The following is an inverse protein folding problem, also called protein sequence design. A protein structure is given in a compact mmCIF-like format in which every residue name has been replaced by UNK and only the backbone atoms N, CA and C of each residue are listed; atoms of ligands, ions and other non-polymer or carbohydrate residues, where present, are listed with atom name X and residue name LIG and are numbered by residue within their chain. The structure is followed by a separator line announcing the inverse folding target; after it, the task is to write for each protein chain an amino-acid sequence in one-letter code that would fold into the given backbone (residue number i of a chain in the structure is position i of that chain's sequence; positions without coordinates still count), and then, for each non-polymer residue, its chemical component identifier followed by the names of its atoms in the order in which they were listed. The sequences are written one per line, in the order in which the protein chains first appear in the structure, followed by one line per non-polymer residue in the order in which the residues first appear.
data_IF_118644122900
#
_entry.id   IF_118644122900
#
_cell.length_a   1.000
_cell.length_b   1.000
_cell.length_c   1.000
_cell.angle_alpha   90.00
_cell.angle_beta   90.00
_cell.angle_gamma   90.00
#
_symmetry.space_group_name_H-M   'P 1'
#
loop_
_entity.id
_entity.type
_entity.pdbx_description
1 polymer ?
#
# COMPACT_ATOMS: atom_id res chain seq x y z
N UNK A 1 -10.27 -28.92 -0.73
CA UNK A 1 -8.78 -28.79 -1.10
C UNK A 1 -8.30 -27.22 -0.58
N UNK A 2 -9.00 -26.62 -1.36
CA UNK A 2 -8.52 -25.02 -0.67
C UNK A 2 -8.22 -24.47 0.77
N UNK A 3 -9.01 -25.03 0.99
CA UNK A 3 -8.89 -24.89 3.21
C UNK A 3 -8.06 -25.60 3.83
N UNK A 4 -7.26 -26.72 2.89
CA UNK A 4 -6.51 -27.57 3.26
C UNK A 4 -5.10 -27.26 3.50
N UNK A 5 -5.20 -26.40 1.78
CA UNK A 5 -4.22 -26.04 1.55
C UNK A 5 -3.81 -24.51 2.13
N UNK A 6 -5.14 -23.71 2.43
CA UNK A 6 -5.04 -22.56 3.83
C UNK A 6 -4.47 -23.00 4.56
N UNK A 7 -4.73 -23.69 5.02
CA UNK A 7 -4.74 -24.54 6.87
C UNK A 7 -2.88 -24.90 6.96
N UNK A 8 -2.79 -25.09 5.82
CA UNK A 8 -1.21 -25.35 6.06
C UNK A 8 -1.45 -26.77 6.14
N UNK A 9 -2.52 -27.70 6.17
CA UNK A 9 -2.69 -29.74 6.54
C UNK A 9 -1.95 -30.25 5.24
N UNK A 10 -0.44 -30.53 4.72
CA UNK A 10 0.09 -31.39 4.23
C UNK A 10 -0.60 -33.21 3.84
N UNK A 11 -1.09 -33.33 4.70
CA UNK A 11 -1.55 -34.72 4.72
C UNK A 11 -2.87 -34.79 4.40
N UNK A 12 -3.59 -34.11 5.02
CA UNK A 12 -4.98 -33.39 4.18
C UNK A 12 -5.29 -32.76 3.10
N UNK A 13 -4.46 -32.47 2.67
CA UNK A 13 -4.19 -32.53 0.88
C UNK A 13 -3.62 -33.64 0.51
N UNK A 14 -3.30 -34.39 1.33
CA UNK A 14 -2.77 -35.65 0.54
C UNK A 14 -4.22 -36.44 0.54
N UNK A 15 -4.83 -36.67 1.67
CA UNK A 15 -5.81 -37.44 1.66
C UNK A 15 -6.85 -37.21 0.53
N UNK A 16 -7.08 -35.70 0.81
CA UNK A 16 -8.09 -34.98 -0.28
C UNK A 16 -7.58 -35.69 -1.88
N UNK A 17 -6.49 -35.38 -1.97
CA UNK A 17 -6.47 -36.17 -3.75
C UNK A 17 -5.89 -37.26 -3.83
N UNK A 18 -5.91 -38.41 -3.21
CA UNK A 18 -6.22 -39.79 -3.01
C UNK A 18 -7.60 -40.11 -3.64
N UNK A 19 -8.51 -39.20 -2.62
CA UNK A 19 -9.79 -39.59 -2.75
C UNK A 19 -10.20 -38.58 -4.15
N UNK A 20 -9.73 -37.55 -4.67
CA UNK A 20 -10.43 -36.55 -5.71
C UNK A 20 -9.18 -35.81 -6.49
N UNK A 21 -8.25 -36.84 -7.38
CA UNK A 21 -7.06 -35.84 -8.00
C UNK A 21 -7.18 -34.86 -8.76
N UNK A 22 -8.78 -35.04 -9.24
CA UNK A 22 -9.25 -33.96 -10.06
C UNK A 22 -9.28 -32.41 -10.00
N UNK A 23 -9.52 -32.14 -8.37
CA UNK A 23 -9.26 -30.99 -7.44
C UNK A 23 -8.20 -30.07 -6.87
N UNK A 24 -7.25 -30.95 -7.61
CA UNK A 24 -5.94 -30.73 -7.28
C UNK A 24 -5.71 -29.06 -8.16
N UNK A 25 -6.33 -28.73 -8.73
CA UNK A 25 -6.44 -27.04 -9.80
C UNK A 25 -7.46 -26.51 -9.84
N UNK A 26 -8.64 -27.10 -8.86
CA UNK A 26 -9.43 -26.00 -8.46
C UNK A 26 -9.27 -24.86 -8.82
N UNK A 27 -10.17 -23.48 -9.47
CA UNK A 27 -9.82 -22.42 -8.82
C UNK A 27 -11.35 -22.21 -8.22
N UNK A 28 -11.16 -21.13 -7.22
CA UNK A 28 -12.24 -20.22 -6.27
C UNK A 28 -12.66 -19.41 -7.11
N UNK A 29 -13.55 -18.62 -6.72
CA UNK A 29 -14.16 -17.43 -7.45
C UNK A 29 -13.44 -16.21 -7.71
N UNK A 30 -11.95 -16.27 -7.29
CA UNK A 30 -11.23 -15.48 -7.46
C UNK A 30 -9.90 -16.02 -8.73
N UNK A 31 -10.32 -17.13 -8.70
CA UNK A 31 -9.37 -17.80 -9.91
C UNK A 31 -8.13 -18.79 -8.87
N UNK A 32 -7.93 -18.71 -7.41
CA UNK A 32 -7.16 -19.19 -7.27
C UNK A 32 -7.16 -20.48 -6.97
N UNK A 33 -5.85 -21.55 -7.32
CA UNK A 33 -6.08 -22.78 -7.44
C UNK A 33 -5.85 -22.74 -5.74
N UNK A 34 -5.37 -23.94 -4.84
CA UNK A 34 -5.12 -24.78 -4.08
C UNK A 34 -3.34 -24.22 -3.61
N UNK A 35 -2.95 -24.29 -5.07
CA UNK A 35 -1.83 -23.98 -4.30
C UNK A 35 -1.02 -22.58 -4.38
N UNK A 36 -1.46 -21.88 -5.05
CA UNK A 36 -1.89 -20.64 -4.76
C UNK A 36 -2.11 -19.73 -3.60
N UNK A 37 -3.35 -20.36 -2.98
CA UNK A 37 -3.86 -19.99 -1.08
C UNK A 37 -2.88 -20.80 -0.90
N UNK A 38 -2.59 -22.07 -0.34
CA UNK A 38 -0.84 -22.29 0.19
C UNK A 38 0.92 -21.28 0.39
N UNK A 39 0.62 -20.27 -0.99
CA UNK A 39 1.66 -19.90 -0.77
C UNK A 39 1.43 -18.39 -0.75
N UNK A 40 0.27 -18.03 -0.75
CA UNK A 40 -0.21 -16.78 -0.02
C UNK A 40 -0.21 -16.93 1.42
N UNK A 41 -0.65 -18.26 1.86
CA UNK A 41 -0.55 -18.34 3.60
C UNK A 41 0.71 -18.45 3.69
N UNK A 42 1.88 -18.75 3.25
CA UNK A 42 3.62 -19.29 3.74
C UNK A 42 3.11 -20.73 4.27
N UNK A 43 1.98 -21.44 3.54
CA UNK A 43 1.85 -23.10 3.99
C UNK A 43 2.92 -24.01 3.41
N UNK A 44 4.24 -23.74 3.31
CA UNK A 44 5.19 -24.74 2.33
C UNK A 44 5.30 -25.99 2.16
N UNK A 45 4.75 -26.25 3.25
CA UNK A 45 4.80 -28.18 2.81
C UNK A 45 3.54 -28.26 2.51
N UNK A 46 2.34 -27.59 2.78
CA UNK A 46 0.98 -27.78 1.88
C UNK A 46 0.93 -27.38 0.43
N UNK A 47 1.95 -26.48 0.17
CA UNK A 47 2.57 -26.27 -1.24
C UNK A 47 3.32 -26.75 -2.02
N UNK A 48 4.34 -27.85 -1.38
CA UNK A 48 5.30 -28.89 -1.67
C UNK A 48 4.49 -30.21 -1.70
N UNK A 49 3.68 -30.28 -0.87
CA UNK A 49 2.81 -31.67 -0.99
C UNK A 49 1.68 -31.45 -2.39
N UNK A 50 1.01 -30.59 -2.71
CA UNK A 50 0.16 -29.73 -3.82
C UNK A 50 1.31 -30.07 -5.00
N UNK A 51 2.24 -29.43 -5.09
CA UNK A 51 3.32 -29.19 -6.40
C UNK A 51 3.72 -30.86 -6.61
N UNK A 52 4.30 -32.04 -5.93
CA UNK A 52 5.02 -33.09 -5.76
C UNK A 52 3.36 -34.25 -6.62
N UNK A 53 2.15 -33.51 -6.26
CA UNK A 53 1.26 -34.15 -6.94
C UNK A 53 0.20 -33.97 -8.21
N UNK A 54 1.12 -32.77 -8.83
CA UNK A 54 1.26 -32.52 -9.94
C UNK A 54 0.63 -31.05 -10.10
N UNK A 55 0.02 -30.50 -8.87
CA UNK A 55 -0.18 -29.26 -9.43
C UNK A 55 0.26 -28.25 -9.85
N UNK A 56 -0.75 -27.48 -10.88
CA UNK A 56 -0.17 -26.03 -11.89
C UNK A 56 0.64 -24.52 -11.14
N UNK A 57 1.61 -25.30 -11.17
CA UNK A 57 2.62 -24.41 -10.81
C UNK A 57 2.61 -23.06 -10.86
N UNK A 58 1.88 -22.87 -12.48
CA UNK A 58 2.11 -21.67 -13.22
C UNK A 58 0.35 -20.90 -13.64
N UNK A 59 -0.99 -21.64 -12.93
CA UNK A 59 -1.78 -21.46 -12.74
C UNK A 59 -2.19 -20.11 -12.25
N UNK A 60 -2.41 -18.86 -12.98
CA UNK A 60 -2.92 -17.34 -13.19
C UNK A 60 -4.59 -17.26 -12.38
N UNK A 61 -4.51 -16.77 -11.56
CA UNK A 61 -5.75 -16.36 -11.23
C UNK A 61 -6.57 -15.35 -12.25
N UNK A 62 -7.80 -15.09 -11.91
CA UNK A 62 -8.95 -14.18 -12.59
C UNK A 62 -8.13 -12.62 -13.20
N UNK A 63 -6.76 -11.66 -12.64
CA UNK A 63 -5.92 -10.64 -13.03
C UNK A 63 -4.59 -11.17 -13.36
N UNK A 64 -4.60 -12.35 -13.99
CA UNK A 64 -3.51 -13.14 -14.26
C UNK A 64 -2.33 -12.67 -13.41
N UNK A 65 -2.66 -13.25 -12.34
CA UNK A 65 -1.45 -13.24 -10.91
C UNK A 65 -1.11 -14.96 -10.79
N UNK A 66 0.36 -15.25 -11.48
CA UNK A 66 0.51 -16.80 -11.61
C UNK A 66 1.16 -16.85 -9.68
N UNK A 67 1.65 -18.08 -9.55
CA UNK A 67 1.81 -17.80 -8.09
C UNK A 67 3.29 -17.77 -7.56
N UNK A 68 4.19 -17.45 -8.63
CA UNK A 68 5.53 -16.51 -8.83
C UNK A 68 5.58 -15.36 -8.59
N UNK A 69 4.53 -14.06 -9.06
CA UNK A 69 4.18 -13.40 -8.68
C UNK A 69 4.01 -12.86 -7.25
N UNK A 70 3.11 -13.25 -6.56
CA UNK A 70 2.95 -13.44 -5.25
C UNK A 70 3.98 -13.95 -4.52
N UNK A 71 4.76 -14.89 -4.56
CA UNK A 71 6.65 -15.63 -4.20
C UNK A 71 7.03 -14.29 -4.17
N UNK A 72 7.15 -14.15 -5.08
CA UNK A 72 8.37 -12.84 -5.47
C UNK A 72 8.11 -11.38 -4.76
N UNK A 73 6.63 -11.15 -4.56
CA UNK A 73 6.31 -9.45 -3.95
C UNK A 73 6.27 -10.03 -2.68
N UNK A 74 5.83 -10.88 -2.05
CA UNK A 74 5.96 -11.49 -0.57
C UNK A 74 7.68 -11.41 -0.20
N UNK A 75 8.91 -11.50 -1.07
CA UNK A 75 9.85 -12.13 -0.29
C UNK A 75 10.09 -13.59 -0.14
N UNK A 76 8.95 -14.48 -0.61
CA UNK A 76 9.26 -15.68 -0.27
C UNK A 76 10.02 -16.53 -0.40
N UNK A 77 11.75 -16.74 -0.50
CA UNK A 77 12.67 -16.98 -1.29
C UNK A 77 11.99 -19.01 -1.15
N UNK A 78 11.75 -19.44 -0.44
CA UNK A 78 11.55 -20.91 -0.02
C UNK A 78 10.26 -21.18 -1.18
N UNK A 79 9.38 -20.52 -1.05
CA UNK A 79 8.14 -20.33 -2.30
C UNK A 79 9.13 -20.59 -3.37
N UNK A 80 9.76 -19.40 -3.75
CA UNK A 80 10.52 -19.53 -4.96
C UNK A 80 11.31 -20.92 -5.58
N UNK A 81 12.32 -21.11 -4.58
CA UNK A 81 12.87 -21.87 -4.86
C UNK A 81 11.79 -23.73 -5.27
N UNK A 82 10.78 -23.90 -4.14
CA UNK A 82 9.73 -24.63 -4.58
C UNK A 82 9.29 -24.44 -5.95
N UNK A 83 8.63 -23.50 -6.60
CA UNK A 83 7.99 -22.81 -7.78
C UNK A 83 9.16 -23.47 -9.11
N UNK A 84 10.40 -23.07 -8.70
CA UNK A 84 11.61 -23.25 -9.56
C UNK A 84 11.55 -24.60 -9.44
N UNK A 85 11.75 -25.39 -8.50
CA UNK A 85 11.99 -27.03 -8.34
C UNK A 85 10.88 -28.04 -9.59
N UNK A 86 9.53 -26.79 -8.88
CA UNK A 86 8.50 -27.68 -9.87
C UNK A 86 7.70 -27.07 -10.97
N UNK A 87 9.00 -26.49 -12.14
CA UNK A 87 9.08 -25.97 -13.36
C UNK A 87 8.23 -24.47 -13.47
N UNK A 88 8.03 -23.63 -12.71
CA UNK A 88 7.33 -22.47 -12.64
C UNK A 88 8.06 -21.88 -13.62
N UNK A 89 7.26 -20.65 -14.55
CA UNK A 89 7.66 -20.15 -15.47
C UNK A 89 7.43 -18.30 -14.47
N UNK A 90 8.97 -17.82 -14.70
CA UNK A 90 9.33 -16.79 -14.26
C UNK A 90 9.17 -15.29 -15.24
N UNK A 91 8.94 -16.16 -16.38
CA UNK A 91 8.20 -14.79 -17.43
C UNK A 91 7.07 -14.66 -17.56
N UNK A 92 5.71 -15.32 -16.88
CA UNK A 92 4.48 -14.69 -16.48
C UNK A 92 4.13 -13.33 -16.59
N UNK A 93 3.45 -12.73 -17.63
CA UNK A 93 2.74 -11.32 -17.35
C UNK A 93 1.14 -11.11 -16.70
N UNK A 94 1.78 -10.63 -15.38
CA UNK A 94 0.20 -10.21 -15.15
C UNK A 94 0.03 -8.53 -15.21
N UNK A 95 -0.93 -7.80 -14.47
CA UNK A 95 -1.62 -6.32 -14.63
C UNK A 95 -0.24 -5.62 -14.43
N UNK A 96 0.51 -5.99 -13.37
CA UNK A 96 2.01 -4.85 -12.50
C UNK A 96 3.30 -5.43 -13.46
N UNK A 97 3.02 -6.52 -14.15
CA UNK A 97 4.06 -7.46 -15.09
C UNK A 97 4.73 -8.89 -14.59
N UNK A 98 6.16 -8.90 -14.53
CA UNK A 98 6.48 -10.24 -14.23
C UNK A 98 6.59 -10.60 -12.92
N UNK A 99 7.12 -11.91 -12.57
CA UNK A 99 7.50 -11.67 -10.96
C UNK A 99 8.46 -10.76 -10.50
N UNK A 100 9.91 -10.69 -11.36
CA UNK A 100 10.46 -9.55 -11.03
C UNK A 100 10.16 -8.00 -10.54
N UNK A 101 9.45 -7.76 -11.48
CA UNK A 101 8.00 -6.53 -11.54
C UNK A 101 7.71 -6.23 -9.66
N UNK A 102 7.07 -7.48 -9.52
CA UNK A 102 6.28 -7.65 -8.41
C UNK A 102 7.41 -7.54 -6.80
N UNK A 103 8.50 -8.15 -7.18
CA UNK A 103 10.03 -8.43 -6.11
C UNK A 103 10.54 -6.40 -5.89
N UNK A 104 10.98 -6.43 -7.51
CA UNK A 104 11.06 -4.89 -7.75
C UNK A 104 10.14 -3.62 -7.12
N UNK A 105 8.91 -3.53 -7.25
CA UNK A 105 8.14 -2.86 -6.86
C UNK A 105 7.74 -2.54 -5.14
N UNK A 106 7.66 -4.09 -4.48
CA UNK A 106 7.68 -4.41 -3.05
C UNK A 106 9.12 -4.05 -2.59
N UNK A 107 10.17 -3.87 -3.45
CA UNK A 107 11.80 -3.79 -2.77
C UNK A 107 12.33 -5.06 -2.01
N UNK A 108 11.80 -6.47 -2.49
CA UNK A 108 11.98 -7.55 -2.00
C UNK A 108 13.72 -7.99 -2.67
N UNK A 109 14.59 -7.45 -2.38
CA UNK A 109 15.74 -7.63 -2.51
C UNK A 109 16.50 -8.80 -2.92
N UNK A 110 16.25 -9.63 -2.04
CA UNK A 110 16.87 -10.93 -2.28
C UNK A 110 15.72 -11.93 -3.12
N UNK A 111 14.74 -11.55 -3.50
CA UNK A 111 13.72 -11.93 -4.27
C UNK A 111 14.08 -11.67 -5.71
N UNK A 112 14.12 -10.51 -6.26
CA UNK A 112 15.22 -10.15 -7.24
C UNK A 112 15.78 -10.74 -7.37
N UNK A 113 17.25 -10.64 -6.43
CA UNK A 113 18.69 -11.83 -6.70
C UNK A 113 18.14 -12.94 -6.96
N UNK A 114 17.15 -14.03 -6.09
CA UNK A 114 16.93 -15.06 -6.31
C UNK A 114 16.46 -15.41 -7.89
N UNK A 115 15.70 -14.70 -8.54
CA UNK A 115 14.56 -14.37 -9.74
C UNK A 115 16.06 -14.24 -10.73
N UNK A 116 16.60 -13.45 -11.03
CA UNK A 116 17.73 -13.40 -11.92
C UNK A 116 18.68 -14.47 -11.91
N UNK A 117 18.74 -15.13 -10.75
CA UNK A 117 19.71 -16.22 -10.22
C UNK A 117 19.22 -17.33 -11.21
N UNK A 118 17.83 -17.36 -11.26
CA UNK A 118 17.20 -18.66 -11.86
C UNK A 118 16.47 -18.09 -13.08
N UNK A 119 17.57 -17.63 -13.74
CA UNK A 119 17.38 -16.96 -15.10
C UNK A 119 16.04 -16.11 -15.80
N UNK A 120 15.52 -15.40 -14.81
CA UNK A 120 14.54 -14.47 -14.99
C UNK A 120 14.99 -13.10 -15.95
N UNK A 121 14.62 -13.08 -17.49
CA UNK A 121 14.92 -11.89 -17.77
C UNK A 121 15.28 -10.27 -16.97
N UNK A 122 16.50 -9.28 -17.18
CA UNK A 122 16.28 -8.62 -16.31
C UNK A 122 15.62 -7.47 -16.46
N UNK A 123 15.30 -7.35 -17.90
CA UNK A 123 14.68 -6.07 -18.58
C UNK A 123 13.11 -6.41 -19.20
N UNK A 124 12.16 -7.37 -18.58
CA UNK A 124 10.96 -6.76 -18.89
C UNK A 124 10.18 -5.85 -18.81
N UNK A 125 9.11 -5.56 -19.98
CA UNK A 125 8.31 -4.42 -19.45
C UNK A 125 6.69 -5.06 -19.54
N UNK A 126 6.71 -4.39 -18.18
CA UNK A 126 4.96 -4.22 -18.11
C UNK A 126 3.78 -3.41 -18.90
N UNK A 127 2.50 -3.83 -18.57
CA UNK A 127 1.79 -2.94 -19.87
C UNK A 127 1.91 -0.93 -19.51
N UNK A 128 2.52 -0.74 -18.76
CA UNK A 128 2.70 0.62 -18.55
C UNK A 128 4.33 0.52 -19.42
N UNK A 129 5.04 0.32 -19.85
CA UNK A 129 6.33 0.16 -20.28
C UNK A 129 7.42 0.46 -19.46
N UNK A 130 6.87 0.14 -18.07
CA UNK A 130 8.21 0.60 -17.09
C UNK A 130 8.94 -1.06 -17.09
N UNK A 131 10.22 -1.14 -16.38
CA UNK A 131 10.90 -2.13 -16.53
C UNK A 131 10.78 -2.54 -14.52
N UNK A 132 11.56 -3.14 -14.06
CA UNK A 132 11.45 -3.97 -12.91
C UNK A 132 12.91 -3.01 -12.15
N UNK A 133 13.91 -2.63 -13.11
CA UNK A 133 15.06 -1.05 -12.63
C UNK A 133 14.05 -0.01 -12.09
N UNK A 134 12.94 0.59 -13.01
CA UNK A 134 11.83 1.34 -12.83
C UNK A 134 11.10 1.50 -11.25
N UNK A 135 10.92 0.03 -11.47
CA UNK A 135 10.02 -0.02 -9.82
C UNK A 135 10.86 -0.04 -8.58
N UNK A 136 11.86 -0.91 -8.74
CA UNK A 136 12.88 -1.23 -7.90
C UNK A 136 13.14 0.63 -7.01
N UNK A 137 13.82 1.23 -8.24
CA UNK A 137 14.30 2.79 -8.26
C UNK A 137 13.32 3.49 -7.91
N UNK A 138 12.04 3.78 -8.19
CA UNK A 138 10.73 4.29 -7.40
C UNK A 138 10.80 3.91 -6.66
N UNK A 139 10.90 2.21 -5.71
CA UNK A 139 10.26 1.83 -4.29
C UNK A 139 11.63 2.63 -3.50
N UNK A 140 12.41 2.69 -3.72
CA UNK A 140 14.16 3.63 -3.11
C UNK A 140 14.63 2.07 -2.67
N UNK A 141 14.55 0.87 -2.89
CA UNK A 141 15.37 -0.44 -3.14
C UNK A 141 16.71 0.06 -4.05
N UNK A 142 18.01 -0.04 -2.70
CA UNK A 142 19.39 0.29 -3.61
C UNK A 142 19.85 -0.97 -4.17
N UNK A 143 19.62 -1.97 -3.27
CA UNK A 143 20.01 -3.32 -3.66
C UNK A 143 19.37 -4.02 -4.56
N UNK A 144 18.13 -3.59 -4.63
CA UNK A 144 17.68 -4.48 -6.33
C UNK A 144 17.80 -3.70 -7.29
N UNK A 145 18.18 -2.64 -6.90
CA UNK A 145 18.87 -2.00 -8.43
C UNK A 145 20.24 -2.11 -8.35
N UNK A 146 20.97 -2.28 -7.78
CA UNK A 146 22.01 -2.66 -7.80
C UNK A 146 22.41 -4.51 -8.72
N UNK A 147 21.38 -5.13 -7.96
CA UNK A 147 21.25 -6.79 -8.52
C UNK A 147 20.46 -6.79 -10.28
N UNK A 148 19.30 -5.69 -10.53
CA UNK A 148 19.40 -5.79 -11.75
C UNK A 148 20.59 -5.12 -12.60
N UNK A 149 20.92 -4.11 -12.08
CA UNK A 149 21.58 -3.40 -13.67
C UNK A 149 23.54 -4.46 -13.44
N UNK A 150 23.61 -5.36 -12.18
CA UNK A 150 24.75 -6.43 -12.16
C UNK A 150 24.16 -7.42 -13.54
N UNK A 151 22.73 -7.60 -13.47
CA UNK A 151 22.21 -8.59 -13.84
C UNK A 151 21.95 -7.99 -15.64
N UNK A 152 22.58 -6.89 -15.80
CA UNK A 152 22.47 -6.26 -17.45
C UNK A 152 21.20 -5.61 -17.37
N UNK A 153 20.53 -5.32 -16.65
CA UNK A 153 19.31 -4.13 -16.61
C UNK A 153 19.87 -3.17 -17.35
N UNK A 154 18.88 -2.56 -18.34
CA UNK A 154 19.34 -1.31 -18.61
C UNK A 154 19.04 0.21 -18.36
N UNK A 155 20.09 1.18 -17.44
CA UNK A 155 19.64 2.20 -16.62
C UNK A 155 18.77 3.47 -17.80
N UNK A 156 18.84 3.27 -19.00
CA UNK A 156 18.68 4.28 -20.22
C UNK A 156 17.40 4.94 -20.02
N UNK A 157 16.43 4.07 -19.62
CA UNK A 157 14.64 4.18 -19.66
C UNK A 157 14.65 5.77 -19.49
N UNK A 158 14.24 6.59 -20.26
CA UNK A 158 13.29 7.59 -19.66
C UNK A 158 11.72 7.81 -19.62
N UNK A 159 11.82 8.31 -18.70
CA UNK A 159 10.05 8.23 -18.38
C UNK A 159 9.09 9.76 -18.34
N UNK A 160 8.41 9.67 -18.39
CA UNK A 160 7.23 10.84 -18.56
C UNK A 160 7.56 11.63 -17.67
N UNK A 161 7.92 12.97 -18.37
CA UNK A 161 8.51 14.25 -17.84
C UNK A 161 10.32 14.39 -17.84
N UNK A 162 10.87 13.25 -18.63
CA UNK A 162 12.19 13.29 -19.23
C UNK A 162 13.12 12.79 -17.61
N UNK A 163 12.53 12.09 -16.53
CA UNK A 163 13.03 11.04 -15.82
C UNK A 163 14.26 9.93 -15.74
N UNK A 164 15.10 9.65 -15.36
CA UNK A 164 15.57 8.55 -15.46
C UNK A 164 16.03 8.14 -14.15
N UNK A 165 16.24 6.47 -13.67
CA UNK A 165 16.18 5.83 -12.83
C UNK A 165 17.55 6.77 -11.90
N UNK A 166 18.44 6.97 -12.59
CA UNK A 166 19.59 7.74 -12.25
C UNK A 166 19.47 8.94 -11.15
N UNK A 167 18.22 9.39 -11.96
CA UNK A 167 17.59 10.78 -11.11
C UNK A 167 16.87 10.53 -9.55
N UNK A 168 15.96 9.25 -9.77
CA UNK A 168 15.25 8.53 -9.01
C UNK A 168 16.72 8.00 -8.14
N UNK A 169 17.19 7.70 -8.07
CA UNK A 169 18.16 7.13 -6.57
C UNK A 169 19.12 8.09 -6.59
N UNK A 170 19.46 8.77 -7.05
CA UNK A 170 19.69 10.21 -6.68
C UNK A 170 19.03 11.10 -5.37
N UNK A 171 17.91 11.41 -6.48
CA UNK A 171 17.30 12.47 -5.46
C UNK A 171 16.66 11.54 -4.17
N UNK A 172 16.58 9.93 -4.02
CA UNK A 172 16.60 9.09 -2.84
C UNK A 172 17.97 9.55 -2.12
N UNK A 173 18.86 9.70 -2.55
CA UNK A 173 20.44 9.16 -1.75
C UNK A 173 20.72 8.05 -1.72
N UNK A 174 20.68 7.06 -2.93
CA UNK A 174 21.11 5.54 -3.12
C UNK A 174 22.44 5.43 -3.68
N UNK A 175 23.65 5.74 -2.71
CA UNK A 175 24.73 5.63 -2.91
C UNK A 175 25.26 4.39 -4.31
N UNK A 176 25.25 3.62 -3.74
CA UNK A 176 25.74 1.92 -4.06
C UNK A 176 24.69 2.35 -5.74
N UNK A 177 23.57 2.46 -5.74
CA UNK A 177 22.73 2.40 -6.79
C UNK A 177 23.24 3.41 -7.55
N UNK A 178 23.69 4.56 -7.37
CA UNK A 178 24.03 5.34 -8.18
C UNK A 178 25.49 5.14 -8.89
N UNK A 179 26.39 4.26 -7.97
CA UNK A 179 27.41 3.65 -8.18
C UNK A 179 27.69 2.81 -9.22
N UNK A 180 26.71 1.82 -9.15
CA UNK A 180 26.44 0.66 -10.43
C UNK A 180 25.85 1.14 -11.43
N UNK A 181 25.17 2.55 -11.00
CA UNK A 181 24.68 2.76 -12.82
C UNK A 181 25.62 3.30 -13.09
N UNK A 182 26.48 3.96 -12.44
CA UNK A 182 27.52 4.98 -13.43
C UNK A 182 28.29 4.23 -13.83
N UNK A 183 28.74 3.23 -13.43
CA UNK A 183 29.60 1.91 -13.79
C UNK A 183 29.27 1.54 -15.35
N UNK A 184 28.27 1.43 -15.43
CA UNK A 184 27.43 1.26 -17.39
C UNK A 184 27.87 2.71 -17.69
N UNK A 185 28.48 2.02 -19.10
CA UNK A 185 28.68 3.19 -20.24
C UNK A 185 26.75 4.29 -20.59
N UNK A 186 25.63 3.13 -20.18
CA UNK A 186 24.59 3.91 -20.61
C UNK A 186 24.41 5.10 -19.20
N UNK A 187 24.46 4.38 -18.34
CA UNK A 187 24.33 5.39 -16.65
C UNK A 187 24.98 6.31 -16.93
N UNK A 188 26.70 6.72 -17.40
CA UNK A 188 27.21 7.62 -17.86
C UNK A 188 26.10 8.75 -18.77
N UNK A 189 25.79 8.04 -19.69
CA UNK A 189 24.67 9.13 -20.66
C UNK A 189 24.13 9.68 -19.89
N UNK A 190 22.98 8.81 -19.41
CA UNK A 190 21.84 9.34 -18.10
C UNK A 190 22.13 10.65 -16.81
N UNK A 191 23.47 10.91 -16.75
CA UNK A 191 23.68 11.66 -15.78
C UNK A 191 23.92 13.04 -16.15
N UNK A 192 23.91 13.01 -17.65
CA UNK A 192 24.06 14.18 -18.49
C UNK A 192 22.31 14.40 -18.83
N UNK A 193 21.41 13.70 -18.50
CA UNK A 193 20.08 13.84 -18.98
C UNK A 193 19.32 14.90 -18.09
N UNK A 194 18.82 15.88 -18.58
CA UNK A 194 18.06 16.73 -17.77
C UNK A 194 16.51 16.26 -18.03
N UNK A 195 15.70 16.46 -16.64
CA UNK A 195 14.27 16.33 -16.55
C UNK A 195 13.31 16.98 -17.29
N UNK A 196 11.95 17.46 -17.07
CA UNK A 196 11.20 18.24 -17.85
C UNK A 196 11.34 20.10 -17.03
N UNK A 197 12.02 19.78 -15.93
CA UNK A 197 12.25 21.07 -15.62
C UNK A 197 14.05 21.50 -15.54
N UNK A 198 14.64 20.87 -16.52
CA UNK A 198 16.22 21.21 -16.64
C UNK A 198 17.19 20.66 -15.34
N UNK A 199 16.20 19.58 -14.99
CA UNK A 199 17.16 19.23 -13.65
C UNK A 199 18.05 18.06 -13.88
N UNK A 200 19.20 17.70 -14.12
CA UNK A 200 20.12 16.23 -14.18
C UNK A 200 20.28 15.77 -12.27
N UNK A 201 20.83 14.52 -12.46
CA UNK A 201 20.78 13.67 -11.46
C UNK A 201 21.57 14.40 -10.17
N UNK A 202 22.84 15.04 -10.51
CA UNK A 202 23.41 15.67 -9.78
C UNK A 202 22.34 17.35 -9.21
N UNK A 203 21.88 17.99 -9.78
CA UNK A 203 20.90 18.83 -9.33
C UNK A 203 19.96 17.87 -7.82
N UNK A 204 19.48 16.63 -8.11
CA UNK A 204 18.37 16.25 -7.11
C UNK A 204 18.86 15.45 -5.85
N UNK A 205 20.20 14.89 -6.22
CA UNK A 205 21.11 14.68 -5.38
C UNK A 205 21.53 16.33 -4.60
N UNK A 206 21.44 17.56 -4.80
CA UNK A 206 21.97 18.33 -4.22
C UNK A 206 20.85 18.72 -3.67
N UNK A 207 19.72 18.57 -3.81
CA UNK A 207 18.35 19.09 -3.21
C UNK A 207 18.18 18.05 -2.28
N UNK A 208 18.31 17.36 -2.13
CA UNK A 208 18.63 15.92 -0.63
C UNK A 208 19.91 16.48 0.35
N UNK A 209 20.54 17.23 -0.01
CA UNK A 209 21.66 17.72 0.58
C UNK A 209 23.21 16.31 0.58
N UNK A 210 22.92 15.64 -0.54
CA UNK A 210 23.59 14.21 -0.89
C UNK A 210 25.40 14.92 -1.17
N UNK A 211 26.13 15.80 -0.55
CA UNK A 211 27.62 15.90 -1.16
C UNK A 211 27.95 14.90 -1.72
N UNK A 212 28.28 13.79 -1.27
CA UNK A 212 28.96 12.80 -1.50
C UNK A 212 28.45 11.92 -2.98
N UNK A 213 27.25 12.17 -3.08
CA UNK A 213 26.62 12.24 -4.41
C UNK A 213 26.77 13.16 -5.52
N UNK A 214 26.79 14.27 -5.15
CA UNK A 214 27.03 15.52 -6.04
C UNK A 214 28.30 15.29 -6.62
N UNK A 215 29.63 14.85 -6.02
CA UNK A 215 30.91 14.45 -6.11
C UNK A 215 30.92 13.59 -7.32
N UNK A 216 30.18 12.48 -6.70
CA UNK A 216 30.04 11.34 -7.77
C UNK A 216 29.45 11.48 -8.88
N UNK A 217 28.63 12.54 -9.41
CA UNK A 217 27.74 12.74 -10.35
C UNK A 217 28.41 13.67 -11.35
N UNK A 218 29.07 14.87 -10.62
CA UNK A 218 29.78 16.00 -11.31
C UNK A 218 30.15 15.46 -12.46
N UNK A 219 31.34 14.74 -12.37
CA UNK A 219 31.89 14.38 -13.55
C UNK A 219 31.54 13.99 -14.50
N UNK A 220 30.30 13.45 -14.51
CA UNK A 220 29.25 12.71 -16.12
C UNK A 220 28.18 13.53 -16.12
N UNK A 221 27.99 15.12 -15.17
CA UNK A 221 26.80 15.81 -15.27
C UNK A 221 26.29 16.56 -16.57
N UNK A 222 27.54 16.86 -17.65
CA UNK A 222 27.39 17.42 -18.73
C UNK A 222 27.08 19.25 -18.11
N UNK A 223 27.42 19.83 -16.96
CA UNK A 223 27.16 20.90 -16.45
C UNK A 223 28.28 22.06 -17.33
N UNK A 224 29.41 21.42 -17.70
CA UNK A 224 30.63 21.89 -17.94
C UNK A 224 31.80 21.85 -16.61
N UNK A 225 33.19 21.96 -17.76
CA UNK A 225 33.87 21.50 -16.50
C UNK A 225 34.01 22.82 -15.01
N UNK A 226 33.67 23.79 -15.41
CA UNK A 226 33.89 25.26 -14.62
C UNK A 226 32.51 24.91 -13.17
N UNK A 227 31.25 24.25 -13.54
CA UNK A 227 30.16 24.03 -12.72
C UNK A 227 31.40 23.10 -11.31
N UNK A 228 31.73 23.45 -10.29
CA UNK A 228 32.19 22.99 -9.15
C UNK A 228 30.77 22.36 -8.49
N UNK A 229 31.31 21.81 -6.91
CA UNK A 229 30.50 21.62 -5.93
C UNK A 229 29.15 22.56 -5.43
N UNK A 230 30.29 23.58 -4.98
CA UNK A 230 28.94 24.53 -4.08
C UNK A 230 28.19 25.19 -5.35
N UNK A 231 28.56 25.23 -6.62
CA UNK A 231 27.67 26.04 -7.78
C UNK A 231 25.95 25.13 -7.84
N UNK A 232 26.27 23.42 -7.44
CA UNK A 232 25.38 22.59 -7.49
C UNK A 232 25.13 22.82 -6.56
N UNK A 233 25.09 22.76 -5.48
CA UNK A 233 24.81 22.47 -4.24
C UNK A 233 23.84 23.66 -3.87
N UNK A 234 24.32 25.36 -4.35
CA UNK A 234 23.77 25.90 -4.15
C UNK A 234 22.02 25.68 -4.75
N UNK A 235 22.44 25.99 -6.31
CA UNK A 235 21.30 25.59 -7.49
C UNK A 235 20.40 24.75 -6.32
N UNK A 236 20.64 23.54 -6.04
CA UNK A 236 19.79 22.60 -5.33
C UNK A 236 18.77 22.92 -4.46
N UNK A 237 19.65 23.46 -3.27
CA UNK A 237 18.98 24.89 -2.19
C UNK A 237 17.82 25.60 -2.99
N UNK A 238 17.72 26.26 -3.75
CA UNK A 238 17.52 27.01 -4.57
C UNK A 238 15.75 26.27 -4.83
N UNK A 239 16.20 25.03 -5.79
CA UNK A 239 15.52 24.33 -6.26
C UNK A 239 14.25 23.77 -5.24
N UNK A 240 15.11 23.09 -3.94
CA UNK A 240 13.99 22.77 -2.87
C UNK A 240 13.16 24.02 -2.62
N UNK A 241 13.76 25.08 -2.46
CA UNK A 241 13.12 26.19 -1.80
C UNK A 241 11.53 26.91 -3.15
N UNK A 242 12.07 26.29 -3.90
CA UNK A 242 11.27 26.82 -5.35
C UNK A 242 10.32 25.22 -5.25
N UNK A 243 10.54 24.39 -5.04
CA UNK A 243 9.71 23.50 -4.76
C UNK A 243 9.01 23.33 -3.81
N UNK A 244 9.34 23.55 -2.59
CA UNK A 244 8.61 24.14 -1.43
C UNK A 244 7.10 24.94 -1.77
N UNK A 245 8.17 26.25 -2.37
CA UNK A 245 6.85 27.24 -2.46
C UNK A 245 6.04 27.02 -3.62
N UNK A 246 6.00 26.10 -4.25
CA UNK A 246 5.11 25.56 -5.05
C UNK A 246 4.19 24.61 -5.09
N UNK A 247 4.74 23.62 -3.23
CA UNK A 247 3.71 23.24 -2.92
C UNK A 247 3.00 23.74 -1.73
N UNK A 248 3.59 24.74 -1.15
CA UNK A 248 2.99 26.12 -0.24
C UNK A 248 1.71 26.57 -1.35
N UNK A 249 2.35 26.93 -2.54
CA UNK A 249 1.24 28.02 -3.36
C UNK A 249 -0.66 27.13 -3.58
N UNK A 250 0.29 25.41 -4.10
CA UNK A 250 -0.76 24.79 -4.63
C UNK A 250 -1.75 24.18 -3.15
N UNK A 251 -0.81 24.13 -2.22
CA UNK A 251 -2.18 24.44 -0.57
C UNK A 251 -2.57 25.67 -0.55
N UNK A 252 -2.09 26.77 -0.26
CA UNK A 252 -2.88 27.68 -0.55
C UNK A 252 -4.00 28.31 -1.88
N UNK A 253 -3.67 27.68 -2.94
CA UNK A 253 -4.88 27.48 -4.07
C UNK A 253 -6.07 26.52 -3.56
N UNK A 254 -5.65 25.43 -2.49
CA UNK A 254 -6.54 24.45 -2.05
C UNK A 254 -7.08 25.28 -0.85
N UNK A 255 -6.84 26.59 -0.65
CA UNK A 255 -7.33 27.07 0.96
C UNK A 255 -8.89 28.35 -0.51
N UNK A 256 -10.21 28.22 -0.40
CA UNK A 256 -10.59 28.99 -0.98
C UNK A 256 -10.18 30.84 -0.29
N UNK A 257 -9.86 31.35 -1.94
CA UNK A 257 -9.96 32.78 -1.42
C UNK A 257 -11.27 33.35 -2.15
N UNK A 258 -11.75 34.03 -0.89
CA UNK A 258 -13.11 34.75 -0.64
C UNK A 258 -13.18 35.15 0.52
N UNK A 259 -14.03 36.54 0.59
CA UNK A 259 -14.12 37.16 2.02
C UNK A 259 -15.35 35.80 2.76
N UNK A 260 -14.81 35.63 4.34
CA UNK A 260 -15.35 34.28 5.25
C UNK A 260 -16.89 34.18 4.89
N UNK A 261 -17.72 33.53 3.93
CA UNK A 261 -18.98 32.60 4.48
C UNK A 261 -18.79 31.56 5.57
N UNK A 262 -19.74 31.23 6.22
CA UNK A 262 -19.64 30.01 7.43
C UNK A 262 -18.72 28.89 7.15
N UNK A 263 -17.63 28.64 7.41
CA UNK A 263 -17.04 27.10 7.30
C UNK A 263 -17.49 26.15 6.96
N UNK A 264 -17.41 25.70 6.20
CA UNK A 264 -17.59 24.18 5.67
C UNK A 264 -16.46 23.11 5.96
N UNK A 265 -16.81 22.00 6.30
CA UNK A 265 -16.09 20.84 6.94
C UNK A 265 -15.24 20.32 5.97
N UNK A 266 -13.93 20.05 6.01
CA UNK A 266 -12.94 19.58 5.15
C UNK A 266 -12.18 18.77 6.74
N UNK A 267 -11.80 17.09 6.38
CA UNK A 267 -12.78 15.76 7.09
C UNK A 267 -12.05 14.94 8.04
N UNK A 268 -10.93 15.10 7.98
CA UNK A 268 -9.70 14.47 9.49
C UNK A 268 -10.41 15.04 10.78
N UNK A 269 -10.61 16.03 10.99
CA UNK A 269 -10.89 17.19 12.51
C UNK A 269 -9.57 16.94 13.23
N UNK A 270 -9.60 17.76 14.80
CA UNK A 270 -8.40 17.41 15.86
C UNK A 270 -8.16 16.20 16.06
N UNK A 271 -6.71 15.33 16.44
CA UNK A 271 -6.27 14.42 16.52
C UNK A 271 -5.14 14.77 18.23
N UNK A 272 -5.03 15.74 18.26
CA UNK A 272 -4.36 15.90 19.01
C UNK A 272 -4.27 16.19 20.97
N UNK A 273 -3.79 15.39 21.62
CA UNK A 273 -4.58 15.64 22.60
C UNK A 273 -4.56 17.06 23.38
N UNK A 274 -5.47 16.77 24.69
CA UNK A 274 -5.75 18.12 25.06
C UNK A 274 -4.12 18.62 25.96
N UNK A 275 -3.69 20.12 26.09
CA UNK A 275 -2.91 20.39 26.19
C UNK A 275 -2.88 20.69 27.75
N UNK A 276 -4.51 21.14 28.22
CA UNK A 276 -3.91 21.50 29.87
C UNK A 276 -5.25 20.22 30.56
N UNK A 277 -4.68 20.15 32.38
CA UNK A 277 -5.76 19.57 32.46
C UNK A 277 -7.58 20.15 32.09
N UNK A 278 -7.31 20.81 32.71
CA UNK A 278 -8.92 21.71 32.48
C UNK A 278 -9.36 21.48 31.05
N UNK A 279 -8.76 22.17 29.85
CA UNK A 279 -9.03 21.57 28.60
C UNK A 279 -9.37 20.22 28.32
N UNK A 280 -9.03 19.09 28.90
CA UNK A 280 -9.64 17.46 29.54
C UNK A 280 -10.45 17.64 29.97
N UNK A 281 -10.79 17.84 31.20
CA UNK A 281 -11.88 18.27 32.00
C UNK A 281 -12.97 18.51 30.92
N UNK A 282 -13.07 19.93 30.52
CA UNK A 282 -13.93 20.54 29.66
C UNK A 282 -14.42 19.60 28.29
N UNK A 283 -13.27 18.69 27.81
CA UNK A 283 -13.52 17.71 26.89
C UNK A 283 -14.79 16.41 27.24
N UNK A 284 -14.08 16.44 28.44
CA UNK A 284 -15.52 14.66 29.52
C UNK A 284 -16.28 15.29 29.61
N UNK A 285 -17.14 16.91 30.15
CA UNK A 285 -17.74 17.57 30.17
C UNK A 285 -19.04 17.79 28.55
N UNK A 286 -17.98 18.47 28.22
CA UNK A 286 -18.47 18.06 26.34
C UNK A 286 -19.02 17.15 25.81
N UNK A 287 -18.32 15.55 26.06
CA UNK A 287 -18.57 14.37 26.20
C UNK A 287 -19.99 14.09 26.60
N UNK A 288 -20.06 14.32 28.05
CA UNK A 288 -21.11 13.89 29.18
C UNK A 288 -22.28 14.90 28.52
N UNK A 289 -22.32 15.76 28.31
CA UNK A 289 -23.53 17.07 27.60
C UNK A 289 -23.97 15.96 26.40
N UNK A 290 -23.35 15.42 25.46
CA UNK A 290 -23.40 15.05 24.68
C UNK A 290 -24.42 14.00 24.84
N UNK A 291 -23.53 12.63 25.54
CA UNK A 291 -24.55 11.67 26.03
C UNK A 291 -25.97 12.02 26.43
N UNK A 292 -26.33 12.85 27.10
CA UNK A 292 -27.22 13.71 27.46
C UNK A 292 -28.22 14.18 26.56
N UNK A 293 -27.90 15.00 25.64
CA UNK A 293 -28.52 15.34 24.47
C UNK A 293 -29.04 14.50 23.59
N UNK A 294 -28.60 13.62 23.50
CA UNK A 294 -28.87 12.05 22.80
C UNK A 294 -30.06 11.10 23.13
N UNK A 295 -29.85 11.41 24.52
CA UNK A 295 -31.22 10.93 24.96
C UNK A 295 -32.21 11.27 25.01
N UNK A 296 -32.10 12.39 25.05
CA UNK A 296 -33.07 13.58 24.44
C UNK A 296 -33.85 13.68 23.25
N UNK A 297 -33.05 13.07 22.62
CA UNK A 297 -33.15 12.95 20.87
C UNK A 297 -32.69 13.96 20.07
N UNK A 298 -32.25 15.08 21.14
CA UNK A 298 -31.39 16.14 20.13
C UNK A 298 -29.88 15.72 19.43
N UNK A 299 -30.57 15.36 18.42
CA UNK A 299 -29.17 15.06 17.70
C UNK A 299 -28.53 15.89 16.95
N UNK A 300 -28.59 17.29 16.95
CA UNK A 300 -27.99 18.08 16.13
C UNK A 300 -27.23 18.63 17.65
N UNK A 301 -27.38 18.89 18.94
CA UNK A 301 -27.35 19.39 19.87
C UNK A 301 -25.98 18.32 20.36
N UNK A 302 -26.06 16.80 20.16
CA UNK A 302 -25.44 16.28 20.20
C UNK A 302 -24.20 16.18 19.58
N UNK A 303 -24.32 16.35 18.27
CA UNK A 303 -22.89 16.69 17.42
C UNK A 303 -22.47 17.40 17.80
N UNK A 304 -22.85 18.91 18.08
CA UNK A 304 -22.36 19.80 18.45
C UNK A 304 -21.25 19.60 19.64
N UNK A 305 -22.08 19.04 20.69
CA UNK A 305 -21.03 18.81 21.66
C UNK A 305 -19.96 18.03 21.73
N UNK A 306 -20.22 16.30 20.65
CA UNK A 306 -19.22 16.11 20.87
C UNK A 306 -18.33 16.49 20.06
N UNK A 307 -17.88 17.63 18.76
CA UNK A 307 -17.51 18.02 18.25
C UNK A 307 -16.67 19.08 18.75
N UNK A 308 -17.29 19.72 19.78
CA UNK A 308 -16.83 20.54 21.01
C UNK A 308 -15.89 19.84 21.90
N UNK A 309 -16.26 18.55 22.58
CA UNK A 309 -14.98 17.28 23.06
C UNK A 309 -13.79 17.19 21.95
N UNK A 310 -14.52 17.30 20.68
CA UNK A 310 -13.19 16.79 19.39
C UNK A 310 -11.99 17.93 19.29
N UNK A 311 -12.36 18.93 19.38
CA UNK A 311 -11.77 20.34 19.46
C UNK A 311 -11.21 20.68 20.48
N UNK A 312 -11.37 20.50 21.63
CA UNK A 312 -10.39 20.16 23.10
C UNK A 312 -9.86 19.12 23.86
N UNK A 313 -9.67 18.14 23.17
CA UNK A 313 -9.41 17.05 23.07
C UNK A 313 -9.47 15.80 21.94
N UNK A 314 -8.67 15.69 20.78
CA UNK A 314 -8.75 15.19 19.54
C UNK A 314 -8.16 13.77 20.17
N UNK A 315 -7.52 13.14 21.02
CA UNK A 315 -7.16 12.10 21.06
C UNK A 315 -7.63 10.69 21.77
N UNK A 316 -9.04 11.48 22.25
CA UNK A 316 -10.03 10.41 22.83
C UNK A 316 -10.69 9.71 21.82
N UNK A 317 -10.58 8.68 21.46
CA UNK A 317 -11.43 7.86 20.55
C UNK A 317 -12.75 7.40 21.00
N UNK A 318 -13.64 8.31 22.11
CA UNK A 318 -14.91 7.70 22.38
C UNK A 318 -15.50 8.97 21.95
N UNK A 319 -14.88 10.00 22.29
CA UNK A 319 -15.85 11.49 21.15
C UNK A 319 -15.77 10.97 19.80
N UNK A 320 -15.18 10.56 19.08
CA UNK A 320 -15.38 10.36 17.78
C UNK A 320 -16.50 9.05 17.54
N UNK A 321 -16.15 7.97 18.34
CA UNK A 321 -17.09 6.62 18.14
C UNK A 321 -18.63 7.17 18.56
N UNK A 322 -18.76 8.24 19.43
CA UNK A 322 -19.85 9.06 19.65
C UNK A 322 -20.63 9.52 18.98
N UNK A 323 -20.05 10.61 18.08
CA UNK A 323 -20.32 11.53 16.96
C UNK A 323 -20.42 10.83 15.42
N UNK A 324 -19.82 9.82 15.41
CA UNK A 324 -20.05 8.60 14.26
C UNK A 324 -21.17 8.13 14.21
N UNK A 325 -21.79 7.51 15.92
CA UNK A 325 -23.44 7.26 16.16
C UNK A 325 -24.58 8.20 15.79
N UNK A 326 -24.17 9.28 16.24
CA UNK A 326 -24.68 10.50 15.97
C UNK A 326 -24.80 11.01 14.20
N UNK A 327 -24.03 11.00 13.15
CA UNK A 327 -24.36 10.69 12.02
C UNK A 327 -24.80 9.67 11.38
N UNK A 328 -25.08 8.04 12.26
CA UNK A 328 -25.67 7.28 11.70
C UNK A 328 -27.10 7.47 12.14
N UNK A 329 -27.37 7.90 12.56
CA UNK A 329 -28.32 7.71 13.26
C UNK A 329 -29.06 9.34 12.31
N UNK A 330 -28.69 10.12 11.89
CA UNK A 330 -29.29 11.76 10.98
C UNK A 330 -28.84 10.41 9.33
N UNK A 331 -28.53 9.36 8.85
CA UNK A 331 -28.09 8.50 7.63
C UNK A 331 -26.68 9.19 6.83
N UNK A 332 -26.03 9.81 7.50
CA UNK A 332 -24.74 10.64 7.01
C UNK A 332 -23.83 9.50 7.08
N UNK A 333 -23.97 8.46 6.53
CA UNK A 333 -23.09 7.55 6.30
C UNK A 333 -21.54 7.81 6.18
N UNK A 334 -21.60 8.66 5.29
CA UNK A 334 -19.47 8.90 4.94
C UNK A 334 -19.22 9.61 6.14
N UNK A 335 -19.67 10.50 6.69
CA UNK A 335 -19.46 11.15 7.75
C UNK A 335 -19.02 10.30 8.96
N UNK A 336 -20.08 9.27 9.31
CA UNK A 336 -19.93 8.11 10.14
C UNK A 336 -19.44 7.04 9.89
N UNK A 337 -18.86 7.05 8.94
CA UNK A 337 -17.89 6.17 8.39
C UNK A 337 -16.05 7.23 8.59
N UNK A 338 -16.17 8.10 8.54
CA UNK A 338 -14.64 8.89 8.70
C UNK A 338 -14.23 9.05 10.43
N UNK A 339 -15.39 9.31 10.81
CA UNK A 339 -15.23 9.06 12.42
C UNK A 339 -14.78 7.66 12.84
N UNK A 340 -15.66 6.53 12.28
CA UNK A 340 -14.90 5.55 12.69
C UNK A 340 -13.72 4.90 12.53
N UNK A 341 -13.07 5.55 11.24
CA UNK A 341 -11.85 5.49 10.69
C UNK A 341 -10.56 5.96 11.47
N UNK A 342 -11.06 7.52 11.94
CA UNK A 342 -10.11 7.86 12.74
C UNK A 342 -10.27 7.25 14.34
N UNK A 343 -10.74 7.17 14.75
CA UNK A 343 -11.21 6.12 15.63
C UNK A 343 -10.46 4.88 16.01
N UNK A 344 -10.34 3.99 14.94
CA UNK A 344 -9.89 2.73 15.05
C UNK A 344 -7.93 3.22 14.62
N UNK A 345 -7.34 4.32 14.12
CA UNK A 345 -6.14 4.65 14.23
C UNK A 345 -5.74 4.93 15.42
N UNK A 346 -6.87 6.11 16.02
CA UNK A 346 -6.59 6.04 17.34
C UNK A 346 -6.65 5.26 18.30
N UNK A 347 -7.12 4.10 18.05
CA UNK A 347 -7.49 2.64 19.40
C UNK A 347 -7.35 1.22 18.46
N UNK A 348 -6.51 0.95 17.95
CA UNK A 348 -6.08 -0.44 17.12
C UNK A 348 -6.85 -1.53 17.60
N UNK A 349 -7.02 -1.69 19.20
CA UNK A 349 -7.47 -2.65 19.96
C UNK A 349 -9.03 -2.56 20.25
N UNK A 350 -9.41 -1.59 19.93
CA UNK A 350 -11.10 -1.34 20.26
C UNK A 350 -12.16 -2.32 19.31
N UNK A 351 -12.67 -3.44 19.76
CA UNK A 351 -13.77 -3.74 18.67
C UNK A 351 -14.82 -2.80 18.56
N UNK A 352 -15.15 -1.76 19.09
CA UNK A 352 -16.64 -0.87 19.09
C UNK A 352 -15.70 0.15 17.57
N UNK A 353 -14.55 0.03 17.44
CA UNK A 353 -14.61 1.00 16.22
C UNK A 353 -14.46 0.57 15.11
N UNK A 354 -14.07 -0.96 15.08
CA UNK A 354 -14.79 -2.18 14.04
C UNK A 354 -16.08 -1.94 13.62
N UNK A 355 -16.75 -2.16 14.81
CA UNK A 355 -18.17 -2.56 14.72
C UNK A 355 -18.45 -0.85 14.10
N UNK A 356 -18.39 0.03 14.43
CA UNK A 356 -19.04 1.32 13.50
C UNK A 356 -18.55 1.48 12.06
N UNK A 357 -17.27 1.22 11.70
CA UNK A 357 -16.48 1.38 10.25
C UNK A 357 -17.74 -0.05 9.90
N UNK A 358 -17.68 -1.23 10.30
CA UNK A 358 -18.65 -2.14 9.54
C UNK A 358 -20.20 -1.52 8.91
N UNK A 359 -21.04 -1.09 10.37
CA UNK A 359 -22.25 -0.53 10.33
C UNK A 359 -22.47 0.27 9.11
N UNK A 360 -21.19 1.64 8.99
CA UNK A 360 -21.19 2.80 8.22
C UNK A 360 -21.16 2.08 6.62
N UNK A 361 -19.88 1.19 6.68
CA UNK A 361 -19.97 0.49 4.93
C UNK A 361 -20.96 -0.03 4.74
N UNK A 362 -21.72 -0.93 5.53
CA UNK A 362 -22.94 -1.98 5.55
C UNK A 362 -23.74 -1.08 4.75
N UNK A 363 -24.41 0.40 5.39
CA UNK A 363 -25.16 1.17 5.31
C UNK A 363 -24.85 1.86 3.83
N UNK A 364 -23.70 1.95 3.46
CA UNK A 364 -23.20 2.52 2.11
C UNK A 364 -23.19 1.84 0.61
N UNK A 365 -23.26 0.07 0.98
CA UNK A 365 -23.45 -0.50 0.13
C UNK A 365 -22.12 -1.34 0.55
N UNK A 366 -21.16 -1.04 0.71
CA UNK A 366 -19.76 -1.46 0.58
C UNK A 366 -19.31 -2.70 1.26
N UNK A 367 -20.34 -3.73 0.86
CA UNK A 367 -20.73 -5.22 1.82
C UNK A 367 -19.38 -5.96 2.03
N UNK A 368 -18.36 -5.90 1.04
CA UNK A 368 -17.20 -6.63 1.23
C UNK A 368 -16.11 -5.88 2.35
N UNK A 369 -15.95 -4.67 2.00
CA UNK A 369 -14.99 -3.64 3.48
C UNK A 369 -16.14 -3.81 4.56
N UNK A 370 -17.28 -3.55 4.67
CA UNK A 370 -17.99 -3.90 6.14
C UNK A 370 -17.73 -5.49 6.23
N UNK A 371 -17.79 -6.48 5.82
CA UNK A 371 -17.45 -7.80 6.38
C UNK A 371 -16.16 -7.74 6.68
N UNK A 372 -15.05 -7.28 5.77
CA UNK A 372 -13.57 -7.29 6.61
C UNK A 372 -13.72 -6.69 8.16
N UNK A 373 -14.10 -5.04 7.86
CA UNK A 373 -14.34 -4.36 9.30
C UNK A 373 -14.88 -5.62 10.58
N UNK A 374 -15.83 -6.18 10.25
CA UNK A 374 -16.78 -6.70 10.92
C UNK A 374 -16.37 -7.86 11.91
N UNK A 375 -15.18 -8.88 10.73
CA UNK A 375 -14.44 -9.42 10.80
C UNK A 375 -13.25 -9.60 11.81
N UNK A 376 -12.36 -8.53 11.42
CA UNK A 376 -11.33 -7.52 12.65
C UNK A 376 -11.90 -7.29 13.75
N UNK A 377 -12.79 -6.97 13.81
CA UNK A 377 -13.92 -6.28 15.58
C UNK A 377 -14.07 -8.02 15.74
N UNK A 378 -14.57 -9.48 15.18
CA UNK A 378 -14.65 -10.48 15.99
C UNK A 378 -13.07 -11.12 16.42
N UNK A 379 -12.20 -10.79 15.75
CA UNK A 379 -10.65 -11.03 16.34
C UNK A 379 -10.35 -10.14 17.06
N UNK A 380 -10.50 -9.23 17.44
CA UNK A 380 -10.34 -8.52 19.22
C UNK A 380 -11.32 -8.69 19.95
N UNK A 381 -12.74 -9.28 19.86
CA UNK A 381 -13.48 -9.34 20.57
C UNK A 381 -14.02 -10.96 20.24
N UNK A 382 -13.96 -12.38 20.08
CA UNK A 382 -14.57 -13.07 19.75
C UNK A 382 -16.26 -13.44 20.70
N UNK A 383 -16.03 -13.27 21.77
CA UNK A 383 -17.30 -13.45 22.18
C UNK A 383 -18.16 -12.12 22.09
N UNK A 384 -18.20 -11.34 20.90
CA UNK A 384 -19.43 -10.34 20.50
C UNK A 384 -20.06 -10.86 19.85
N UNK A 385 -21.50 -11.12 20.05
CA UNK A 385 -22.56 -11.35 19.70
C UNK A 385 -22.81 -10.23 18.10
N UNK A 386 -22.81 -9.15 18.90
CA UNK A 386 -23.08 -8.30 17.64
C UNK A 386 -22.40 -8.15 16.41
N UNK A 387 -20.98 -8.08 16.68
CA UNK A 387 -20.10 -8.40 15.73
C UNK A 387 -20.15 -9.56 14.88
N UNK A 388 -20.67 -10.50 15.24
CA UNK A 388 -20.61 -11.78 14.36
C UNK A 388 -21.67 -11.90 13.76
N UNK A 389 -23.31 -11.43 14.72
CA UNK A 389 -24.38 -11.30 13.58
C UNK A 389 -24.41 -10.16 12.32
N UNK A 390 -23.68 -9.29 12.70
CA UNK A 390 -23.04 -8.22 11.29
C UNK A 390 -22.20 -8.53 10.46
N UNK A 391 -21.38 -9.31 10.77
CA UNK A 391 -20.36 -10.11 9.98
C UNK A 391 -21.07 -10.78 9.06
N UNK A 392 -22.05 -11.84 9.34
CA UNK A 392 -23.33 -12.79 8.71
C UNK A 392 -24.08 -11.77 8.08
N UNK A 393 -24.75 -10.58 8.50
CA UNK A 393 -25.65 -9.91 7.67
C UNK A 393 -24.67 -8.89 6.34
N UNK A 394 -23.62 -8.95 6.36
CA UNK A 394 -22.67 -8.25 5.48
C UNK A 394 -22.30 -9.25 4.79
N UNK A 395 -22.09 -10.43 4.82
CA UNK A 395 -21.69 -11.49 4.03
C UNK A 395 -22.81 -12.10 3.38
N UNK A 396 -24.06 -11.84 4.31
CA UNK A 396 -25.43 -12.47 3.52
C UNK A 396 -25.57 -11.15 2.03
N UNK A 397 -25.75 -10.07 2.33
CA UNK A 397 -26.36 -8.70 1.88
C UNK A 397 -25.25 -8.71 0.47
N UNK A 398 -24.04 -9.05 0.72
CA UNK A 398 -22.74 -9.08 -0.22
C UNK A 398 -22.84 -10.19 -1.53
N UNK A 399 -23.26 -10.85 -1.11
CA UNK A 399 -24.02 -12.73 -1.79
C UNK A 399 -25.18 -12.55 -2.43
N UNK A 400 -26.16 -11.68 -1.99
CA UNK A 400 -27.68 -11.25 -2.31
C UNK A 400 -27.26 -10.27 -3.85
N UNK A 401 -25.91 -9.19 -3.62
CA UNK A 401 -25.75 -8.49 -4.68
C UNK A 401 -25.17 -9.09 -5.91
N UNK A 402 -24.22 -9.72 -6.04
CA UNK A 402 -24.01 -10.77 -6.53
C UNK A 402 -24.69 -11.68 -7.71
N UNK A 403 -25.67 -12.15 -7.63
CA UNK A 403 -26.20 -13.24 -7.89
C UNK A 403 -27.83 -12.73 -8.42
N UNK A 404 -28.34 -11.23 -8.10
CA UNK A 404 -29.99 -10.75 -9.16
C UNK A 404 -30.61 -12.00 -8.16
N UNK A 405 -31.74 -11.40 -8.07
CA UNK A 405 -33.07 -11.78 -7.45
C UNK A 405 -33.16 -12.95 -8.44
N UNK A 406 -33.20 -14.05 -8.08
CA UNK A 406 -33.79 -15.89 -9.05
C UNK A 406 -35.01 -15.79 -9.13
N UNK A 407 -34.92 -15.23 -10.96
CA UNK A 407 -35.99 -15.45 -12.04
C UNK A 407 -36.04 -17.12 -12.15
#
# INVERSE_FOLDING_TARGET
MHFAATGGSAEVVGEIFDMAPSVINSKDDHGLTPLALALITGSHEAAARLASQGADVNAADTQGVAPAHRAAGHGDLSALELLSGSGANFETQSGAGTPLHWAAGEGESESVRKLLSLGATPDPRNKQGLTPLVMAAARGCGSAVVHLVEAGADPGLVLSGGATVLHMTADMGLAEAVEAILATAVGRKCAALADSQGRVPAHLAAMSSRTDLVETLLPHSGLGPDVGLEVVMARGKELSEEHEGELRAQEALKKPSGPAPAQGLGEEGNTSPAETPEQREAAVAAKTRGNDLLKAKDLAGALAAYSEAIELDGSDAAFRSNRSAVFMSMKDYEKALVDAEVCRRLKPDWPKACYRMAVARLALGRFEDAALAAWEGVQLDNDNAQLKSLLQTCVEKGRATLHGPKS
#
